data_IF_070615494299
#
_entry.id   IF_070615494299
#
_cell.length_a   1.000
_cell.length_b   1.000
_cell.length_c   1.000
_cell.angle_alpha   90.00
_cell.angle_beta   90.00
_cell.angle_gamma   90.00
#
_symmetry.space_group_name_H-M   'P 1'
#
loop_
_entity.id
_entity.type
_entity.pdbx_description
1 polymer ?
#
# COMPACT_ATOMS: atom_id res chain seq x y z
N UNK A 1 -1.11 -2.95 -19.14
CA UNK A 1 -1.26 -4.12 -17.97
C UNK A 1 -2.22 -3.71 -17.26
N UNK A 2 -3.18 -4.65 -16.68
CA UNK A 2 -4.52 -4.72 -16.05
C UNK A 2 -4.17 -4.40 -14.69
N UNK A 3 -4.44 -3.81 -14.16
CA UNK A 3 -4.85 -2.84 -13.31
C UNK A 3 -5.35 -3.25 -11.52
N UNK A 4 -5.18 -4.93 -12.25
CA UNK A 4 -6.06 -5.37 -10.76
C UNK A 4 -5.50 -6.28 -10.23
N UNK A 5 -4.74 -6.31 -8.78
CA UNK A 5 -4.57 -7.31 -8.22
C UNK A 5 -4.40 -8.21 -7.90
N UNK A 6 -4.03 -9.76 -7.65
CA UNK A 6 -5.15 -11.23 -7.64
C UNK A 6 -4.32 -11.71 -6.09
N UNK A 7 -5.07 -12.37 -5.73
CA UNK A 7 -4.80 -12.98 -4.51
C UNK A 7 -3.63 -14.21 -4.68
N UNK A 8 -2.42 -14.83 -4.38
CA UNK A 8 -1.30 -15.14 -5.00
C UNK A 8 -0.47 -14.77 -5.67
N UNK A 9 -0.64 -13.57 -6.07
CA UNK A 9 0.30 -12.40 -6.71
C UNK A 9 1.26 -11.64 -5.82
N UNK A 10 2.52 -11.26 -5.71
CA UNK A 10 3.31 -10.72 -5.14
C UNK A 10 2.97 -9.36 -4.93
N UNK A 11 2.88 -8.67 -4.22
CA UNK A 11 2.63 -7.54 -4.04
C UNK A 11 3.44 -6.20 -5.03
N UNK A 12 3.31 -5.34 -5.85
CA UNK A 12 3.64 -4.34 -6.48
C UNK A 12 4.61 -3.61 -5.02
N UNK A 13 6.18 -3.49 -5.61
CA UNK A 13 6.73 -2.95 -4.91
C UNK A 13 7.12 -1.32 -5.04
N UNK A 14 6.19 -0.70 -4.46
CA UNK A 14 6.16 0.70 -4.93
C UNK A 14 6.92 1.43 -3.78
N UNK A 15 6.74 2.29 -3.90
CA UNK A 15 7.44 3.76 -3.37
C UNK A 15 6.62 4.93 -3.37
N UNK A 16 6.26 5.34 -2.24
CA UNK A 16 5.21 6.35 -1.68
C UNK A 16 5.49 7.76 -0.68
N UNK A 17 5.22 8.84 -0.79
CA UNK A 17 5.40 9.66 0.32
C UNK A 17 4.31 9.62 1.49
N UNK A 18 4.67 9.51 2.53
CA UNK A 18 3.53 9.36 3.85
C UNK A 18 3.82 10.17 4.75
N UNK A 19 3.10 10.43 5.94
CA UNK A 19 3.06 10.74 6.90
C UNK A 19 4.22 10.96 7.81
N UNK A 20 4.80 9.65 7.53
CA UNK A 20 6.40 9.51 8.08
C UNK A 20 7.53 9.60 7.28
N UNK A 21 7.82 10.24 6.00
CA UNK A 21 8.20 10.45 5.42
C UNK A 21 7.67 9.59 3.92
N UNK A 22 9.41 8.96 3.29
CA UNK A 22 9.25 8.53 1.84
C UNK A 22 9.13 6.76 2.47
N UNK A 23 8.59 6.06 1.93
CA UNK A 23 8.25 4.67 2.32
C UNK A 23 8.72 3.59 1.23
N UNK A 24 9.31 2.61 0.79
CA UNK A 24 9.17 1.57 -0.05
C UNK A 24 8.57 0.23 0.29
N UNK A 25 7.46 -0.71 -0.31
CA UNK A 25 6.94 -1.81 0.61
C UNK A 25 8.23 -2.44 0.73
N UNK A 26 9.29 -2.95 0.42
CA UNK A 26 10.34 -3.47 0.70
C UNK A 26 11.01 -3.21 1.86
N UNK A 27 10.50 -2.17 2.02
CA UNK A 27 11.44 -1.83 3.61
C UNK A 27 10.66 -2.87 4.92
N UNK A 28 9.71 -3.23 4.90
CA UNK A 28 8.63 -4.02 5.28
C UNK A 28 8.89 -5.68 5.36
N UNK A 29 9.97 -6.02 4.45
CA UNK A 29 9.95 -7.71 4.54
C UNK A 29 10.51 -8.70 5.46
N UNK A 30 9.79 -9.40 5.40
CA UNK A 30 9.47 -10.17 6.41
C UNK A 30 8.17 -10.16 7.82
N UNK A 31 7.60 -8.97 7.32
CA UNK A 31 6.13 -8.71 8.03
C UNK A 31 4.82 -8.81 7.39
N UNK A 32 3.93 -9.29 8.02
CA UNK A 32 2.92 -9.24 7.27
C UNK A 32 2.32 -7.86 7.53
N UNK A 33 1.58 -7.47 6.50
CA UNK A 33 1.18 -5.85 5.75
C UNK A 33 -0.60 -5.59 5.59
N UNK A 34 -0.74 -5.06 6.30
CA UNK A 34 -2.25 -4.77 5.98
C UNK A 34 -1.81 -3.31 4.98
N UNK A 35 -2.69 -3.27 3.41
CA UNK A 35 -2.67 -1.93 2.65
C UNK A 35 -4.02 -1.41 2.91
N UNK A 36 -4.33 -0.42 3.55
CA UNK A 36 -6.03 0.61 2.95
C UNK A 36 -6.28 1.31 2.57
N UNK A 37 -7.11 1.63 1.75
CA UNK A 37 -7.42 3.21 1.68
C UNK A 37 -8.91 3.80 1.87
N UNK A 38 -9.31 4.85 2.21
CA UNK A 38 -10.60 5.87 2.27
C UNK A 38 -10.83 6.73 1.17
N UNK A 39 -11.67 6.95 0.97
CA UNK A 39 -12.29 8.15 -0.12
C UNK A 39 -11.67 9.53 -0.16
N UNK A 40 -11.85 9.93 1.33
CA UNK A 40 -11.20 11.35 1.48
C UNK A 40 -11.38 11.53 2.61
N UNK A 41 -9.83 12.76 3.04
CA UNK A 41 -10.08 13.00 4.39
C UNK A 41 -11.16 13.89 4.86
N UNK A 42 -11.46 13.46 6.59
CA UNK A 42 -12.02 14.29 7.04
C UNK A 42 -13.99 14.23 6.47
N UNK A 43 -14.06 12.98 5.89
CA UNK A 43 -15.84 12.83 5.28
C UNK A 43 -16.08 11.84 6.37
N UNK A 44 -17.66 11.56 6.83
CA UNK A 44 -17.88 10.57 7.67
C UNK A 44 -17.98 9.32 6.91
N UNK A 45 -17.96 7.90 7.19
CA UNK A 45 -18.19 6.79 6.72
C UNK A 45 -19.30 6.40 6.08
#
# INVERSE_FOLDING_TARGET
MNGIIKIGQYAPDFEATTTMGNIKLSNYKGKWIVLFSHPGDFTPV
#
